data_IF_476760201759
#
_entry.id   IF_476760201759
#
_cell.length_a   1.000
_cell.length_b   1.000
_cell.length_c   1.000
_cell.angle_alpha   90.00
_cell.angle_beta   90.00
_cell.angle_gamma   90.00
#
_symmetry.space_group_name_H-M   'P 1'
#
loop_
_entity.id
_entity.type
_entity.pdbx_description
1 polymer ?
#
# COMPACT_ATOMS: atom_id res chain seq x y z
N UNK A 1 -41.13 5.58 19.05
CA UNK A 1 -40.18 5.44 19.52
C UNK A 1 -39.44 3.87 18.62
N UNK A 2 -38.58 4.01 17.59
CA UNK A 2 -37.75 4.07 17.29
C UNK A 2 -36.57 3.61 16.85
N UNK A 3 -36.55 2.46 15.99
CA UNK A 3 -36.07 1.39 15.55
C UNK A 3 -35.66 1.31 14.34
N UNK A 4 -36.05 2.24 12.93
CA UNK A 4 -35.79 2.24 11.40
C UNK A 4 -34.63 3.28 11.50
N UNK A 5 -34.44 4.00 11.84
CA UNK A 5 -33.18 5.14 11.56
C UNK A 5 -31.75 4.73 11.21
N UNK A 6 -31.25 3.61 11.59
CA UNK A 6 -29.75 2.68 11.75
C UNK A 6 -29.90 2.20 10.41
N UNK A 7 -30.57 2.19 9.49
CA UNK A 7 -30.63 1.11 7.98
C UNK A 7 -30.11 1.49 6.79
N UNK A 8 -29.67 3.27 7.06
CA UNK A 8 -28.99 3.83 6.14
C UNK A 8 -28.06 3.72 5.83
N UNK A 9 -26.77 3.56 4.79
CA UNK A 9 -25.56 3.31 5.15
C UNK A 9 -25.04 4.51 5.11
N UNK A 10 -24.21 4.77 6.63
CA UNK A 10 -23.17 6.33 6.76
C UNK A 10 -22.35 6.31 5.78
N UNK A 11 -22.06 7.37 4.99
CA UNK A 11 -21.03 7.57 4.47
C UNK A 11 -20.69 7.37 3.08
N UNK A 12 -21.15 8.23 1.90
CA UNK A 12 -20.44 9.08 1.35
C UNK A 12 -20.14 10.23 1.50
N UNK A 13 -18.65 10.05 1.69
CA UNK A 13 -18.02 11.37 2.10
C UNK A 13 -18.33 12.67 2.08
N UNK A 14 -19.18 13.26 2.37
CA UNK A 14 -19.90 14.22 1.86
C UNK A 14 -19.01 15.22 2.80
N UNK A 15 -18.58 15.17 3.84
CA UNK A 15 -17.06 16.22 4.62
C UNK A 15 -16.27 15.58 4.93
N UNK A 16 -15.45 14.98 3.92
CA UNK A 16 -13.92 14.72 3.60
C UNK A 16 -12.96 15.93 3.76
N UNK A 17 -12.68 16.12 4.58
CA UNK A 17 -11.52 17.48 5.49
C UNK A 17 -10.32 17.57 3.97
N UNK A 18 -9.96 16.53 3.01
CA UNK A 18 -9.22 16.72 1.76
C UNK A 18 -10.02 16.97 0.39
N UNK A 19 -9.76 18.02 -0.25
CA UNK A 19 -10.51 18.18 -1.25
C UNK A 19 -10.60 17.27 -2.46
N UNK A 20 -11.67 17.00 -3.08
CA UNK A 20 -11.95 15.66 -3.85
C UNK A 20 -10.72 15.21 -5.02
N UNK A 21 -10.08 16.01 -5.09
CA UNK A 21 -8.67 16.31 -6.38
C UNK A 21 -7.48 15.52 -5.78
N UNK A 22 -7.18 15.51 -4.16
CA UNK A 22 -6.35 14.66 -3.90
C UNK A 22 -6.72 13.39 -3.14
N UNK A 23 -7.87 12.93 -3.64
CA UNK A 23 -8.89 11.57 -3.12
C UNK A 23 -8.46 10.18 -3.91
N UNK A 24 -8.74 10.74 -5.11
CA UNK A 24 -8.63 10.06 -6.46
C UNK A 24 -7.83 9.46 -7.37
N UNK A 25 -6.22 9.33 -6.94
CA UNK A 25 -5.25 9.52 -8.18
C UNK A 25 -4.16 8.81 -7.92
N UNK A 26 -3.80 9.16 -6.02
CA UNK A 26 -2.78 8.55 -5.62
C UNK A 26 -2.61 7.47 -5.09
N UNK A 27 -3.38 6.79 -4.50
CA UNK A 27 -4.03 5.35 -3.55
C UNK A 27 -2.90 3.93 -4.50
N UNK A 28 -3.15 3.62 -5.84
CA UNK A 28 -2.69 3.09 -6.47
C UNK A 28 -2.25 2.95 -7.45
N UNK A 29 -1.00 3.82 -8.22
CA UNK A 29 -0.79 3.82 -9.81
C UNK A 29 0.10 3.03 -9.31
N UNK A 30 0.35 2.23 -10.34
CA UNK A 30 1.02 0.77 -10.71
C UNK A 30 2.31 1.24 -11.13
N UNK A 31 3.07 1.95 -10.36
CA UNK A 31 4.54 2.50 -11.16
C UNK A 31 5.37 1.42 -11.21
N UNK A 32 5.70 0.90 -12.17
CA UNK A 32 6.74 -0.35 -12.62
C UNK A 32 8.37 0.35 -12.60
N UNK A 33 9.12 -1.10 -11.62
CA UNK A 33 10.35 -0.50 -11.23
C UNK A 33 11.29 -0.35 -12.87
N UNK A 34 11.98 0.79 -12.84
CA UNK A 34 13.05 1.12 -14.18
C UNK A 34 14.35 1.44 -13.05
N UNK A 35 15.51 0.07 -13.71
CA UNK A 35 16.57 -0.04 -13.36
C UNK A 35 17.34 0.85 -13.64
N UNK A 36 17.29 1.84 -14.88
CA UNK A 36 17.77 3.32 -14.98
C UNK A 36 17.68 4.16 -14.36
N UNK A 37 16.68 4.41 -13.68
CA UNK A 37 15.87 5.50 -12.69
C UNK A 37 16.82 5.07 -11.76
N UNK A 38 17.10 4.19 -10.85
CA UNK A 38 17.10 3.59 -9.61
C UNK A 38 18.71 4.00 -9.62
N UNK A 39 18.79 4.62 -8.06
CA UNK A 39 19.96 5.51 -7.93
C UNK A 39 20.56 4.32 -7.27
N UNK A 40 21.87 4.16 -6.37
CA UNK A 40 22.78 3.55 -5.70
C UNK A 40 22.18 3.01 -4.65
N UNK A 41 21.33 3.98 -3.67
CA UNK A 41 20.61 3.26 -2.42
C UNK A 41 19.24 2.75 -2.84
N UNK A 42 18.06 2.75 -4.10
CA UNK A 42 17.67 1.75 -4.58
C UNK A 42 18.43 0.14 -4.36
N UNK A 43 20.12 0.28 -5.50
CA UNK A 43 20.66 -1.02 -5.54
C UNK A 43 20.49 -2.05 -4.40
N UNK A 44 21.67 -1.13 -3.07
CA UNK A 44 21.71 -2.02 -2.05
C UNK A 44 20.27 -2.27 -1.31
N UNK A 45 19.69 -1.13 -1.18
CA UNK A 45 18.13 -1.52 -0.44
C UNK A 45 17.83 -2.73 -1.35
N UNK A 46 17.38 -2.81 -2.50
CA UNK A 46 17.12 -4.00 -3.27
C UNK A 46 18.08 -5.52 -2.99
N UNK A 47 19.25 -5.46 -3.23
CA UNK A 47 20.46 -6.52 -2.86
C UNK A 47 20.04 -7.06 -1.32
N UNK A 48 19.98 -6.01 -0.43
CA UNK A 48 20.09 -6.11 0.92
C UNK A 48 18.51 -7.21 1.04
N UNK A 49 17.44 -6.75 0.38
CA UNK A 49 16.03 -7.42 0.48
C UNK A 49 16.51 -8.90 0.33
N UNK A 50 17.20 -9.00 -0.89
CA UNK A 50 17.22 -10.56 -1.42
C UNK A 50 17.67 -11.63 -0.35
N UNK A 51 18.85 -10.66 0.02
CA UNK A 51 19.93 -11.61 1.39
C UNK A 51 19.04 -11.65 2.39
N UNK A 52 17.97 -10.88 2.96
CA UNK A 52 17.21 -11.26 4.08
C UNK A 52 16.19 -12.14 3.77
N UNK A 53 15.52 -12.29 2.23
CA UNK A 53 14.34 -13.17 1.97
C UNK A 53 15.45 -14.69 1.87
N UNK A 54 16.69 -14.89 1.59
CA UNK A 54 17.19 -16.18 1.54
C UNK A 54 17.11 -16.60 2.67
N UNK A 55 17.77 -15.96 3.93
CA UNK A 55 17.97 -15.78 5.48
C UNK A 55 16.67 -16.42 5.87
N UNK A 56 15.66 -16.26 5.59
CA UNK A 56 14.65 -16.19 6.08
C UNK A 56 13.52 -17.47 5.64
N UNK A 57 14.28 -17.65 3.95
CA UNK A 57 13.46 -19.17 3.73
C UNK A 57 14.62 -20.66 3.75
N UNK A 58 15.67 -19.99 4.31
CA UNK A 58 16.64 -20.84 5.01
C UNK A 58 16.27 -21.05 6.58
N UNK A 59 15.48 -20.47 7.06
CA UNK A 59 15.07 -20.53 8.64
C UNK A 59 13.59 -21.33 9.02
N UNK A 60 12.76 -21.25 7.50
CA UNK A 60 11.40 -22.22 7.81
C UNK A 60 11.66 -23.19 8.12
N UNK A 61 11.41 -24.11 8.91
CA UNK A 61 11.47 -25.37 9.13
C UNK A 61 10.15 -26.19 9.05
N UNK A 62 9.70 -25.94 7.69
CA UNK A 62 8.48 -27.14 7.11
C UNK A 62 8.50 -27.38 6.10
N UNK A 63 9.40 -28.56 5.87
CA UNK A 63 9.10 -29.43 4.79
C UNK A 63 9.37 -30.59 5.41
#
# INVERSE_FOLDING_TARGET
MGRDEHRKPKGKKALSQTPKSQIVDNDNIDVEFSEELADAEDKEAQARAHAADKRAKNKSPFV
#
